data_IF_982638566167
#
_entry.id   IF_982638566167
#
_cell.length_a   1.000
_cell.length_b   1.000
_cell.length_c   1.000
_cell.angle_alpha   90.00
_cell.angle_beta   90.00
_cell.angle_gamma   90.00
#
_symmetry.space_group_name_H-M   'P 1'
#
loop_
_entity.id
_entity.type
_entity.pdbx_description
1 polymer ?
#
# COMPACT_ATOMS: atom_id res chain seq x y z
N UNK A 1 -26.20 32.11 -35.57
CA UNK A 1 -24.60 32.00 -34.91
C UNK A 1 -24.27 31.61 -34.38
N UNK A 2 -23.31 30.29 -34.91
CA UNK A 2 -21.86 29.75 -34.86
C UNK A 2 -21.49 29.56 -33.57
N UNK A 3 -20.58 28.74 -33.02
CA UNK A 3 -20.12 27.26 -33.78
C UNK A 3 -20.33 26.19 -32.73
N UNK A 4 -20.29 25.06 -33.76
CA UNK A 4 -20.05 23.81 -33.42
C UNK A 4 -18.40 23.03 -32.80
N UNK A 5 -18.50 22.48 -32.19
CA UNK A 5 -17.04 21.98 -32.06
C UNK A 5 -16.97 20.53 -31.38
N UNK A 6 -16.25 19.86 -32.05
CA UNK A 6 -16.30 18.42 -32.17
C UNK A 6 -14.59 18.00 -31.54
N UNK A 7 -14.79 16.72 -31.26
CA UNK A 7 -13.26 16.30 -32.02
C UNK A 7 -13.95 14.62 -32.29
N UNK A 8 -13.91 13.92 -33.27
CA UNK A 8 -13.37 12.64 -34.13
C UNK A 8 -11.78 12.67 -34.16
N UNK A 9 -11.35 11.54 -33.97
CA UNK A 9 -10.47 10.97 -34.88
C UNK A 9 -10.02 9.51 -34.13
N UNK A 10 -10.00 8.40 -34.52
CA UNK A 10 -9.44 7.69 -33.97
C UNK A 10 -8.42 6.94 -34.76
N UNK A 11 -6.96 6.14 -34.68
CA UNK A 11 -6.74 5.27 -35.73
C UNK A 11 -6.70 4.23 -35.45
N UNK A 12 -7.13 3.05 -36.00
CA UNK A 12 -7.17 1.58 -36.09
C UNK A 12 -5.67 1.32 -36.69
N UNK A 13 -4.96 0.25 -36.11
CA UNK A 13 -4.09 -0.51 -36.27
C UNK A 13 -4.13 -1.95 -35.61
N UNK A 14 -4.72 -2.88 -36.32
CA UNK A 14 -4.65 -3.86 -37.53
C UNK A 14 -3.31 -4.76 -37.12
N UNK A 15 -3.08 -6.39 -36.80
CA UNK A 15 -2.77 -7.12 -37.36
C UNK A 15 -1.30 -7.41 -37.06
N UNK A 16 -0.98 -8.59 -36.52
CA UNK A 16 -0.05 -9.73 -37.08
C UNK A 16 -0.32 -10.96 -36.11
N UNK A 17 -1.27 -11.93 -36.16
CA UNK A 17 -1.13 -13.36 -36.14
C UNK A 17 -0.76 -13.34 -37.80
N UNK A 18 -0.59 -15.17 -38.54
CA UNK A 18 -0.17 -16.53 -37.86
C UNK A 18 1.11 -16.98 -38.11
N UNK A 19 1.22 -18.13 -38.16
CA UNK A 19 0.37 -19.23 -38.02
C UNK A 19 0.43 -20.85 -37.23
N UNK A 20 -0.51 -21.76 -36.73
CA UNK A 20 -1.09 -22.75 -37.40
C UNK A 20 -0.42 -24.09 -37.94
N UNK A 21 0.23 -25.34 -36.83
CA UNK A 21 -0.13 -26.56 -37.50
C UNK A 21 -1.29 -26.93 -38.31
N UNK A 22 -1.21 -28.01 -38.93
CA UNK A 22 -2.05 -29.11 -39.63
C UNK A 22 -2.18 -30.63 -39.25
N UNK A 23 -2.76 -31.04 -38.68
CA UNK A 23 -3.78 -32.50 -38.94
C UNK A 23 -4.44 -32.77 -38.65
N UNK A 24 -5.77 -32.77 -39.58
CA UNK A 24 -6.17 -33.78 -40.42
C UNK A 24 -6.93 -33.48 -41.42
N UNK A 25 -6.45 -34.85 -42.07
CA UNK A 25 -7.70 -35.80 -42.90
C UNK A 25 -8.62 -34.84 -43.91
N UNK A 26 -8.68 -35.03 -45.09
CA UNK A 26 -9.60 -35.19 -46.31
C UNK A 26 -8.81 -36.12 -47.39
N UNK A 27 -9.57 -37.47 -47.32
CA UNK A 27 -9.49 -38.15 -49.07
C UNK A 27 -10.09 -37.56 -49.79
N UNK A 28 -9.14 -37.66 -51.00
CA UNK A 28 -10.02 -38.47 -52.47
C UNK A 28 -9.06 -38.04 -53.81
N UNK A 29 -9.36 -38.89 -54.34
CA UNK A 29 -8.95 -39.43 -56.25
C UNK A 29 -7.70 -39.84 -56.45
N UNK A 30 -7.04 -40.82 -56.60
CA UNK A 30 -6.49 -41.49 -57.18
C UNK A 30 -6.05 -41.04 -58.75
N UNK A 31 -5.04 -40.92 -58.64
CA UNK A 31 -3.97 -40.65 -60.10
C UNK A 31 -3.18 -41.69 -59.90
N UNK A 32 -3.11 -42.53 -61.23
CA UNK A 32 -2.23 -43.48 -61.19
C UNK A 32 -1.01 -43.46 -61.96
N UNK A 33 0.45 -43.88 -61.29
CA UNK A 33 1.43 -44.83 -61.90
C UNK A 33 2.81 -43.52 -61.77
N UNK A 34 3.60 -43.42 -60.88
CA UNK A 34 4.87 -43.82 -62.04
C UNK A 34 6.08 -44.59 -60.40
N UNK A 35 5.87 -45.89 -60.60
CA UNK A 35 6.37 -46.80 -59.57
C UNK A 35 8.11 -46.76 -60.05
N UNK A 36 8.91 -45.29 -59.61
CA UNK A 36 9.90 -45.84 -59.81
C UNK A 36 10.71 -46.48 -59.22
N UNK A 37 10.40 -47.71 -58.43
CA UNK A 37 10.86 -48.71 -58.02
C UNK A 37 11.37 -50.11 -58.61
N UNK A 38 10.71 -49.82 -59.89
CA UNK A 38 10.84 -51.30 -60.73
C UNK A 38 12.17 -51.26 -62.46
N UNK A 39 12.76 -49.77 -62.65
CA UNK A 39 13.27 -49.63 -63.50
C UNK A 39 15.02 -49.65 -62.91
N UNK A 40 15.05 -50.04 -61.41
CA UNK A 40 16.23 -50.03 -60.96
C UNK A 40 16.54 -51.25 -60.92
N UNK A 41 16.60 -52.65 -62.02
CA UNK A 41 17.03 -53.79 -62.15
C UNK A 41 18.36 -54.14 -61.75
N UNK A 42 18.58 -55.08 -60.82
CA UNK A 42 20.25 -55.50 -60.19
C UNK A 42 21.66 -54.24 -60.73
N UNK A 43 22.18 -54.50 -59.60
CA UNK A 43 23.38 -53.77 -59.67
C UNK A 43 23.40 -52.79 -58.92
N UNK A 44 24.35 -52.62 -57.99
CA UNK A 44 24.65 -51.01 -57.33
C UNK A 44 23.90 -50.06 -56.44
N UNK A 45 23.30 -50.86 -55.49
CA UNK A 45 23.15 -50.44 -54.20
C UNK A 45 24.14 -50.14 -53.17
N UNK A 46 25.39 -50.23 -53.70
CA UNK A 46 26.56 -50.04 -52.80
C UNK A 46 26.90 -48.74 -53.63
N UNK A 47 26.90 -48.20 -54.17
CA UNK A 47 26.99 -46.73 -54.54
C UNK A 47 26.59 -45.59 -53.82
N UNK A 48 27.05 -44.84 -52.93
CA UNK A 48 27.04 -43.73 -52.76
C UNK A 48 26.11 -43.36 -51.14
N UNK A 49 26.38 -43.47 -50.12
CA UNK A 49 25.59 -43.01 -49.13
C UNK A 49 25.98 -41.12 -49.75
N UNK A 50 24.39 -41.36 -50.48
CA UNK A 50 24.55 -39.61 -50.94
C UNK A 50 25.21 -38.47 -49.71
N UNK A 51 25.82 -37.46 -49.95
CA UNK A 51 26.43 -36.72 -49.47
C UNK A 51 25.80 -35.88 -48.06
N UNK A 52 24.20 -36.04 -48.46
CA UNK A 52 23.25 -35.22 -47.35
C UNK A 52 23.14 -36.74 -46.41
N UNK A 53 23.04 -38.12 -46.77
CA UNK A 53 23.39 -38.93 -45.57
C UNK A 53 24.09 -39.28 -44.94
N UNK A 54 25.61 -38.59 -45.08
CA UNK A 54 26.93 -38.52 -44.38
C UNK A 54 26.81 -37.59 -43.91
N UNK A 55 26.39 -36.30 -44.31
CA UNK A 55 25.64 -35.01 -43.39
C UNK A 55 24.89 -35.39 -42.14
N UNK A 56 23.66 -36.01 -42.57
CA UNK A 56 22.70 -36.29 -41.30
C UNK A 56 23.09 -37.32 -41.02
N UNK A 57 24.11 -37.87 -41.05
CA UNK A 57 24.79 -39.19 -40.03
C UNK A 57 25.58 -38.66 -39.23
N UNK A 58 26.40 -37.84 -39.44
CA UNK A 58 27.77 -36.94 -38.73
C UNK A 58 26.73 -35.75 -37.87
N UNK A 59 25.81 -35.77 -38.29
CA UNK A 59 24.49 -34.88 -37.40
C UNK A 59 23.87 -35.15 -36.18
N UNK A 60 23.45 -36.73 -36.21
CA UNK A 60 23.17 -37.45 -35.76
C UNK A 60 24.30 -37.93 -34.91
N UNK A 61 25.22 -37.91 -35.04
CA UNK A 61 26.28 -38.54 -34.16
C UNK A 61 26.80 -37.46 -33.47
N UNK A 62 27.06 -36.49 -34.07
CA UNK A 62 27.48 -35.19 -33.21
C UNK A 62 26.37 -35.01 -32.34
N UNK A 63 25.38 -34.61 -32.58
CA UNK A 63 23.61 -35.05 -31.84
C UNK A 63 23.74 -36.23 -30.33
N UNK A 64 23.98 -37.26 -31.02
CA UNK A 64 24.10 -38.40 -29.85
C UNK A 64 25.58 -38.19 -28.88
N UNK A 65 26.68 -37.95 -29.27
CA UNK A 65 27.91 -37.22 -28.81
C UNK A 65 27.90 -36.22 -27.42
N UNK A 66 26.83 -35.36 -28.16
CA UNK A 66 26.70 -33.68 -27.74
C UNK A 66 25.80 -34.05 -26.32
N UNK A 67 24.58 -34.95 -26.75
CA UNK A 67 23.92 -35.68 -25.54
C UNK A 67 24.83 -36.45 -24.59
N UNK A 68 25.83 -36.69 -24.89
CA UNK A 68 26.73 -37.74 -23.69
C UNK A 68 27.40 -37.22 -23.21
N UNK A 69 28.15 -35.96 -23.78
CA UNK A 69 28.82 -35.26 -23.10
C UNK A 69 27.85 -34.09 -22.34
N UNK A 70 26.59 -34.18 -22.85
CA UNK A 70 25.86 -33.21 -21.68
C UNK A 70 25.01 -33.87 -20.76
N UNK A 71 24.85 -35.31 -20.54
CA UNK A 71 24.59 -36.53 -20.21
C UNK A 71 26.08 -36.68 -19.06
N UNK A 72 26.96 -36.75 -18.89
CA UNK A 72 28.30 -36.80 -18.44
C UNK A 72 27.76 -36.10 -17.09
N UNK A 73 28.40 -36.93 -16.25
CA UNK A 73 28.15 -36.31 -14.57
C UNK A 73 28.62 -34.97 -14.20
N UNK A 74 29.55 -34.95 -15.01
CA UNK A 74 30.29 -33.16 -14.61
C UNK A 74 29.40 -32.55 -15.18
N UNK A 75 28.45 -32.68 -16.55
CA UNK A 75 27.49 -31.65 -17.17
C UNK A 75 26.09 -31.31 -16.32
N UNK A 76 26.45 -32.78 -15.69
CA UNK A 76 24.88 -32.41 -15.02
C UNK A 76 24.97 -31.79 -13.40
N UNK A 77 26.42 -32.53 -12.90
CA UNK A 77 26.66 -31.07 -11.80
C UNK A 77 26.77 -29.60 -11.92
N UNK A 78 27.40 -29.57 -13.24
CA UNK A 78 27.39 -28.24 -13.61
C UNK A 78 25.64 -27.44 -14.10
N UNK A 79 25.29 -27.97 -14.37
CA UNK A 79 23.95 -28.16 -14.80
C UNK A 79 22.64 -27.61 -13.28
N UNK A 80 23.24 -28.71 -12.12
CA UNK A 80 22.47 -28.67 -10.30
C UNK A 80 23.25 -27.03 -10.31
N UNK A 81 24.05 -27.19 -10.52
CA UNK A 81 25.03 -25.77 -9.50
C UNK A 81 24.60 -24.82 -10.26
N UNK A 82 23.67 -23.99 -11.35
CA UNK A 82 23.90 -23.23 -11.94
C UNK A 82 22.12 -23.39 -12.02
N UNK A 83 21.60 -24.20 -11.65
CA UNK A 83 20.23 -24.11 -11.35
C UNK A 83 19.65 -23.78 -9.48
N UNK A 84 20.85 -24.24 -8.37
CA UNK A 84 20.69 -24.22 -7.52
C UNK A 84 21.15 -22.27 -7.35
N UNK A 85 22.15 -21.68 -8.09
CA UNK A 85 22.31 -19.84 -8.33
C UNK A 85 21.16 -19.37 -8.90
N UNK A 86 20.75 -19.93 -9.94
CA UNK A 86 19.11 -19.43 -10.46
C UNK A 86 18.09 -18.93 -9.33
N UNK A 87 18.22 -20.26 -8.44
CA UNK A 87 17.08 -20.30 -7.69
C UNK A 87 17.53 -19.59 -6.55
N UNK A 88 18.88 -19.60 -5.92
CA UNK A 88 19.34 -18.18 -5.30
C UNK A 88 19.31 -16.87 -5.24
N UNK A 89 19.25 -16.73 -6.70
CA UNK A 89 19.71 -15.59 -7.67
C UNK A 89 18.06 -14.92 -7.20
N UNK A 90 16.62 -15.44 -7.61
CA UNK A 90 15.21 -15.55 -7.42
C UNK A 90 15.08 -14.81 -6.24
N UNK A 91 15.63 -15.88 -5.08
CA UNK A 91 15.18 -15.95 -3.49
C UNK A 91 15.84 -14.65 -3.02
N UNK A 92 16.71 -14.21 -3.88
CA UNK A 92 17.50 -13.17 -3.17
C UNK A 92 16.50 -12.04 -3.71
N UNK A 93 16.32 -11.60 -5.05
CA UNK A 93 15.77 -10.66 -5.72
C UNK A 93 14.29 -10.59 -4.84
N UNK A 94 13.42 -11.62 -4.76
CA UNK A 94 12.34 -11.46 -4.17
C UNK A 94 12.52 -11.42 -2.73
N UNK A 95 13.36 -11.89 -1.71
CA UNK A 95 13.55 -11.04 -0.81
C UNK A 95 13.60 -9.33 -0.56
N UNK A 96 14.39 -9.10 -1.45
CA UNK A 96 14.89 -7.47 -1.39
C UNK A 96 12.85 -7.22 -1.98
N UNK A 97 12.70 -7.29 -2.90
CA UNK A 97 11.46 -6.73 -3.41
C UNK A 97 10.49 -6.70 -2.02
N UNK A 98 10.07 -8.20 -1.39
CA UNK A 98 9.46 -8.30 -0.21
C UNK A 98 10.08 -6.95 0.91
N UNK A 99 11.17 -7.16 1.23
CA UNK A 99 11.58 -6.06 2.41
C UNK A 99 10.82 -4.34 2.13
N UNK A 100 11.44 -4.12 0.34
CA UNK A 100 10.87 -3.07 0.66
C UNK A 100 9.27 -2.61 0.24
N UNK A 101 8.95 -3.73 -0.27
CA UNK A 101 7.51 -3.68 0.24
C UNK A 101 6.83 -3.52 1.71
N UNK A 102 7.21 -4.40 2.71
CA UNK A 102 7.52 -4.18 4.15
C UNK A 102 7.73 -2.71 4.27
N UNK A 103 8.59 -2.07 3.93
CA UNK A 103 9.01 -0.89 4.58
C UNK A 103 7.99 0.36 3.93
N UNK A 104 7.81 0.27 2.51
CA UNK A 104 6.47 1.02 2.39
C UNK A 104 5.36 0.82 2.94
N UNK A 105 4.49 -0.31 3.42
CA UNK A 105 3.54 -0.66 4.01
C UNK A 105 3.44 -0.31 5.83
N UNK A 106 4.59 0.04 5.86
CA UNK A 106 4.92 0.53 7.40
C UNK A 106 5.02 1.79 7.34
N UNK A 107 5.57 2.80 6.42
CA UNK A 107 5.53 4.51 5.93
C UNK A 107 4.11 5.09 5.46
N UNK A 108 3.35 3.84 4.70
CA UNK A 108 1.98 4.19 4.77
C UNK A 108 0.97 4.02 6.11
N UNK A 109 1.21 3.30 6.68
CA UNK A 109 0.42 2.92 8.10
C UNK A 109 0.82 3.69 9.11
N UNK A 110 2.00 4.09 9.05
CA UNK A 110 2.34 5.83 10.21
C UNK A 110 1.35 6.79 9.33
N UNK A 111 1.54 7.16 8.39
CA UNK A 111 1.24 8.30 7.32
C UNK A 111 -0.12 8.48 7.92
N UNK A 112 -0.96 6.84 7.67
CA UNK A 112 -2.58 7.06 8.09
C UNK A 112 -2.95 6.97 9.45
N UNK A 113 -2.43 6.80 10.43
CA UNK A 113 -2.09 6.50 11.85
C UNK A 113 -2.35 8.11 11.97
N UNK A 114 -1.10 8.87 11.78
CA UNK A 114 -0.83 10.45 11.96
C UNK A 114 -2.38 11.29 11.22
N UNK A 115 -2.58 11.33 9.92
CA UNK A 115 -3.59 12.07 9.33
C UNK A 115 -4.93 11.51 10.22
N UNK A 116 -5.31 10.27 10.34
CA UNK A 116 -6.43 10.09 11.64
C UNK A 116 -6.26 10.64 12.77
N UNK A 117 -5.39 11.10 13.03
CA UNK A 117 -4.65 11.50 14.35
C UNK A 117 -5.21 13.24 14.53
N UNK A 118 -4.57 13.56 13.64
CA UNK A 118 -5.01 15.10 13.26
C UNK A 118 -6.85 15.54 12.73
N UNK A 119 -7.34 14.05 11.78
CA UNK A 119 -8.78 14.28 11.70
C UNK A 119 -9.86 14.71 13.25
N UNK A 120 -9.18 13.43 14.21
CA UNK A 120 -10.19 13.37 15.16
C UNK A 120 -9.92 14.62 15.93
N UNK A 121 -8.52 14.86 16.27
CA UNK A 121 -8.11 17.06 16.53
C UNK A 121 -8.83 17.77 16.61
N UNK A 122 -9.14 17.56 14.98
CA UNK A 122 -10.29 18.65 14.22
C UNK A 122 -11.54 18.54 14.73
N UNK A 123 -12.04 17.08 14.91
CA UNK A 123 -13.49 17.01 15.22
C UNK A 123 -13.72 17.36 16.38
N UNK A 124 -12.76 16.84 17.25
CA UNK A 124 -12.53 17.21 18.60
C UNK A 124 -12.75 18.63 18.95
N UNK A 125 -12.03 19.55 18.10
CA UNK A 125 -11.58 20.95 18.36
C UNK A 125 -13.13 21.81 17.95
N UNK A 126 -13.55 21.07 16.41
CA UNK A 126 -15.14 21.52 16.27
C UNK A 126 -16.44 21.83 17.47
N UNK A 127 -16.41 20.46 18.01
CA UNK A 127 -17.57 20.02 18.70
C UNK A 127 -17.06 20.94 20.09
N UNK A 128 -15.66 21.69 20.77
CA UNK A 128 -16.01 22.13 21.58
C UNK A 128 -15.96 23.74 21.24
N UNK A 129 -15.64 24.24 19.76
CA UNK A 129 -15.72 25.65 19.53
C UNK A 129 -16.78 26.11 18.71
N UNK A 130 -17.62 25.10 18.26
CA UNK A 130 -18.41 25.70 17.22
C UNK A 130 -19.83 26.01 18.27
N UNK A 131 -19.82 25.01 19.42
CA UNK A 131 -21.06 26.08 20.25
C UNK A 131 -20.66 27.91 21.06
N UNK A 132 -19.10 27.89 20.77
CA UNK A 132 -19.00 28.82 21.48
C UNK A 132 -19.13 30.05 20.28
N UNK A 133 -18.69 29.63 18.85
CA UNK A 133 -18.75 30.49 18.02
C UNK A 133 -20.28 30.71 17.57
N UNK A 134 -20.82 29.77 17.74
CA UNK A 134 -22.32 30.21 17.16
C UNK A 134 -23.11 31.42 17.80
N UNK A 135 -22.69 31.73 18.78
CA UNK A 135 -22.96 33.21 19.64
C UNK A 135 -22.47 34.36 18.59
N UNK A 136 -21.70 34.26 17.69
CA UNK A 136 -20.83 35.27 16.67
C UNK A 136 -21.53 35.95 15.51
N UNK A 137 -21.01 36.70 14.77
CA UNK A 137 -21.33 37.36 13.39
C UNK A 137 -19.82 36.74 12.84
N UNK A 138 -20.10 35.84 11.32
CA UNK A 138 -19.00 36.00 10.99
C UNK A 138 -19.19 37.16 10.02
N UNK A 139 -17.93 37.62 9.30
CA UNK A 139 -17.86 38.62 8.52
C UNK A 139 -17.92 38.29 6.63
N UNK A 140 -18.18 36.97 6.83
CA UNK A 140 -18.44 35.98 5.88
C UNK A 140 -19.99 35.89 5.35
N UNK A 141 -20.92 35.71 6.54
CA UNK A 141 -21.99 35.36 6.86
C UNK A 141 -22.69 36.51 5.57
N UNK A 142 -23.74 35.80 5.12
CA UNK A 142 -25.06 36.68 4.18
C UNK A 142 -26.34 36.26 4.94
N UNK A 143 -26.62 37.41 5.30
CA UNK A 143 -27.73 38.10 6.15
C UNK A 143 -29.24 38.06 5.27
N UNK A 144 -30.13 37.63 4.86
CA UNK A 144 -30.92 38.14 4.29
C UNK A 144 -32.03 39.41 5.18
N UNK A 145 -32.03 40.45 4.20
CA UNK A 145 -32.84 41.35 5.00
C UNK A 145 -34.11 41.08 4.90
N UNK A 146 -34.60 40.87 5.74
CA UNK A 146 -36.52 40.25 5.97
C UNK A 146 -37.25 41.24 5.32
N UNK A 147 -37.10 42.15 4.39
CA UNK A 147 -37.88 43.47 3.69
C UNK A 147 -39.00 42.95 2.48
N UNK A 148 -37.87 41.50 2.08
CA UNK A 148 -38.65 41.25 0.49
C UNK A 148 -39.64 40.03 0.57
N UNK A 149 -39.91 39.73 1.86
CA UNK A 149 -41.24 38.76 1.97
C UNK A 149 -41.28 37.08 1.26
N UNK A 150 -40.13 37.23 0.49
CA UNK A 150 -39.74 35.39 -0.23
C UNK A 150 -38.91 35.04 1.05
N UNK A 151 -39.40 33.31 0.99
CA UNK A 151 -38.90 32.58 2.24
C UNK A 151 -37.78 31.80 1.34
N UNK A 152 -36.68 33.05 1.65
CA UNK A 152 -35.20 32.63 1.30
C UNK A 152 -34.39 31.21 1.74
N UNK A 153 -34.38 30.12 1.19
CA UNK A 153 -34.29 28.69 1.65
C UNK A 153 -32.94 29.11 2.81
N UNK A 154 -33.34 28.45 4.11
CA UNK A 154 -32.28 28.55 4.90
C UNK A 154 -30.77 27.97 4.15
N UNK A 155 -29.94 28.99 4.04
CA UNK A 155 -28.57 28.60 3.30
C UNK A 155 -27.64 27.77 4.22
N UNK A 156 -27.92 26.43 3.41
CA UNK A 156 -27.23 25.28 4.18
C UNK A 156 -25.65 24.95 4.74
N UNK A 157 -25.43 26.51 4.33
CA UNK A 157 -23.66 26.64 4.80
C UNK A 157 -23.71 27.40 5.74
N UNK A 158 -24.24 27.08 6.80
CA UNK A 158 -24.33 27.97 8.34
C UNK A 158 -23.36 27.16 9.18
N UNK A 159 -23.13 26.01 9.20
CA UNK A 159 -22.27 25.18 9.35
C UNK A 159 -20.79 25.54 9.29
N UNK A 160 -20.64 25.22 7.85
CA UNK A 160 -19.16 25.66 7.57
C UNK A 160 -18.27 25.98 7.64
N UNK A 161 -17.01 25.50 7.97
CA UNK A 161 -15.75 26.84 8.31
C UNK A 161 -16.08 27.20 7.35
N UNK A 162 -15.25 28.93 7.94
CA UNK A 162 -15.36 29.97 6.98
C UNK A 162 -14.59 29.92 5.71
N UNK A 163 -15.02 30.21 4.98
CA UNK A 163 -13.83 30.39 3.57
C UNK A 163 -12.58 30.95 4.01
N UNK A 164 -11.61 29.93 4.15
CA UNK A 164 -10.04 30.99 4.20
C UNK A 164 -10.16 32.14 3.06
N UNK A 165 -10.36 33.29 3.16
CA UNK A 165 -9.82 34.42 2.74
C UNK A 165 -8.73 35.27 3.32
N UNK A 166 -8.53 36.12 2.88
CA UNK A 166 -7.59 37.18 2.92
C UNK A 166 -7.80 38.35 2.68
N UNK A 167 -8.51 39.51 3.75
CA UNK A 167 -8.12 38.75 5.37
C UNK A 167 -8.95 37.96 5.88
N UNK A 168 -8.37 37.16 7.25
CA UNK A 168 -9.15 35.77 8.08
C UNK A 168 -10.46 36.63 8.48
N UNK A 169 -11.56 35.64 7.96
CA UNK A 169 -11.99 36.09 8.81
C UNK A 169 -12.94 36.25 10.09
N UNK A 170 -13.53 37.45 10.55
CA UNK A 170 -13.61 38.08 12.01
C UNK A 170 -14.86 37.74 12.71
N UNK A 171 -14.69 36.99 13.70
CA UNK A 171 -15.96 37.12 13.91
C UNK A 171 -16.24 38.05 15.46
N UNK A 172 -17.40 38.40 15.60
CA UNK A 172 -18.02 39.99 16.04
C UNK A 172 -19.34 39.74 16.38
N UNK A 173 -19.54 40.66 17.50
CA UNK A 173 -21.18 40.56 17.83
C UNK A 173 -21.15 42.52 18.06
N UNK A 174 -21.85 42.84 17.17
CA UNK A 174 -22.48 44.52 17.47
C UNK A 174 -22.95 44.97 19.22
N UNK A 175 -22.85 45.73 19.42
CA UNK A 175 -23.74 46.48 20.68
C UNK A 175 -24.60 46.56 20.58
N UNK A 176 -25.70 46.03 19.43
CA UNK A 176 -26.90 46.33 19.08
C UNK A 176 -26.93 45.41 17.72
N UNK A 177 -28.05 44.57 18.43
CA UNK A 177 -28.09 43.53 17.04
C UNK A 177 -29.41 44.44 16.19
N UNK A 178 -29.87 44.00 14.90
CA UNK A 178 -30.71 44.01 14.56
C UNK A 178 -31.87 42.81 14.38
N UNK A 179 -32.65 43.36 14.19
CA UNK A 179 -33.96 42.14 14.26
C UNK A 179 -33.64 41.04 13.29
N UNK A 180 -32.52 41.14 12.33
CA UNK A 180 -32.56 39.81 11.34
C UNK A 180 -31.28 39.05 11.66
N UNK A 181 -29.91 39.85 12.39
CA UNK A 181 -28.93 39.40 12.84
C UNK A 181 -29.60 38.35 13.95
N UNK A 182 -30.31 38.95 14.99
CA UNK A 182 -30.57 38.41 16.24
C UNK A 182 -31.73 36.86 15.60
N UNK A 183 -32.40 37.01 14.75
CA UNK A 183 -32.66 36.01 13.73
C UNK A 183 -31.81 34.81 13.19
N UNK A 184 -30.86 35.00 13.11
CA UNK A 184 -29.80 34.52 12.15
C UNK A 184 -29.13 33.56 13.25
N UNK A 185 -28.46 34.90 14.62
CA UNK A 185 -28.00 33.90 15.56
C UNK A 185 -28.52 32.73 16.51
N UNK A 186 -30.15 32.94 16.67
CA UNK A 186 -31.25 32.03 16.96
C UNK A 186 -30.99 31.30 16.35
N UNK A 187 -31.12 31.20 15.19
CA UNK A 187 -31.20 29.63 14.27
C UNK A 187 -29.79 29.13 14.15
N UNK A 188 -28.50 29.57 13.99
CA UNK A 188 -27.19 29.29 14.21
C UNK A 188 -27.01 28.23 15.68
N UNK A 189 -27.22 29.06 17.09
CA UNK A 189 -27.44 28.76 17.81
C UNK A 189 -28.91 27.56 18.05
N UNK A 190 -29.16 27.46 17.75
CA UNK A 190 -30.41 26.53 18.02
C UNK A 190 -29.97 25.28 16.67
N UNK A 191 -29.46 25.29 16.17
CA UNK A 191 -28.72 24.68 15.05
C UNK A 191 -27.52 23.62 15.53
N UNK A 192 -26.14 24.38 16.83
CA UNK A 192 -25.12 23.90 17.27
C UNK A 192 -25.41 23.47 18.93
N UNK A 193 -26.57 24.00 19.28
CA UNK A 193 -27.00 23.30 20.70
C UNK A 193 -27.54 21.95 20.84
N UNK A 194 -26.22 20.87 21.03
CA UNK A 194 -26.63 19.33 20.75
C UNK A 194 -27.93 19.05 21.78
N UNK A 195 -28.70 17.69 21.53
CA UNK A 195 -30.14 17.51 21.75
C UNK A 195 -29.87 17.14 23.55
N UNK A 196 -28.88 17.71 24.21
CA UNK A 196 -28.45 17.15 25.98
C UNK A 196 -29.48 17.51 26.87
N UNK A 197 -30.52 18.18 26.51
CA UNK A 197 -31.66 19.33 27.56
C UNK A 197 -32.41 20.18 27.07
N UNK A 198 -33.24 19.44 25.36
CA UNK A 198 -34.06 20.05 25.15
C UNK A 198 -35.34 19.38 25.62
N UNK A 199 -35.63 20.03 26.85
CA UNK A 199 -36.79 20.06 28.28
C UNK A 199 -37.71 21.09 27.50
N UNK A 200 -39.02 21.03 27.08
CA UNK A 200 -39.62 22.58 26.91
C UNK A 200 -39.90 22.96 25.88
N UNK A 201 -40.88 21.96 24.44
CA UNK A 201 -42.08 22.87 24.03
C UNK A 201 -41.71 23.85 23.06
N UNK A 202 -41.95 23.82 21.64
CA UNK A 202 -42.66 24.54 20.65
C UNK A 202 -41.47 24.87 19.26
N UNK A 203 -40.36 24.45 19.84
CA UNK A 203 -39.60 24.99 18.18
C UNK A 203 -38.86 23.88 17.71
N UNK A 204 -39.26 22.63 17.53
CA UNK A 204 -39.00 20.98 17.28
C UNK A 204 -38.32 20.93 16.09
N UNK A 205 -39.10 21.31 14.99
CA UNK A 205 -39.23 20.63 13.88
C UNK A 205 -37.54 21.25 12.77
N UNK A 206 -36.68 22.41 13.33
CA UNK A 206 -35.81 23.30 12.58
C UNK A 206 -34.70 22.44 13.14
N UNK A 207 -34.69 22.36 14.71
CA UNK A 207 -33.76 22.32 15.11
C UNK A 207 -33.26 20.36 15.16
N UNK A 208 -34.32 19.38 14.91
CA UNK A 208 -34.14 18.09 14.57
C UNK A 208 -33.18 17.70 13.20
N UNK A 209 -33.34 18.61 12.07
CA UNK A 209 -32.80 18.23 11.24
C UNK A 209 -31.26 18.68 11.19
N UNK A 210 -30.97 19.35 11.98
CA UNK A 210 -29.95 19.75 11.93
C UNK A 210 -28.95 19.27 13.18
N UNK A 211 -29.38 18.82 14.03
CA UNK A 211 -28.84 17.67 15.22
C UNK A 211 -28.76 16.62 14.42
N UNK A 212 -29.48 15.93 13.48
CA UNK A 212 -29.56 14.94 12.67
C UNK A 212 -28.08 15.26 11.71
N UNK A 213 -27.84 16.90 11.23
CA UNK A 213 -26.73 16.80 10.20
C UNK A 213 -25.43 16.42 10.98
N UNK A 214 -25.40 16.84 12.02
CA UNK A 214 -24.22 16.99 12.86
C UNK A 214 -23.84 15.63 13.57
N UNK A 215 -24.76 14.85 13.58
CA UNK A 215 -25.11 13.38 14.12
C UNK A 215 -24.69 12.70 13.12
N UNK A 216 -25.39 12.57 12.34
CA UNK A 216 -24.53 12.00 10.66
C UNK A 216 -23.40 12.63 9.81
N UNK A 217 -22.79 13.40 9.94
CA UNK A 217 -21.26 13.95 9.79
C UNK A 217 -20.43 13.73 11.32
N UNK A 218 -20.86 12.98 12.26
CA UNK A 218 -20.31 12.89 13.34
C UNK A 218 -20.29 10.99 13.00
N UNK A 219 -21.01 10.30 12.75
CA UNK A 219 -21.33 9.44 12.45
C UNK A 219 -20.70 8.50 11.67
N UNK A 220 -20.50 9.44 10.47
CA UNK A 220 -19.64 8.94 9.18
C UNK A 220 -18.57 9.07 9.63
N UNK A 221 -17.61 10.13 10.44
CA UNK A 221 -16.54 10.69 11.07
C UNK A 221 -15.96 8.96 12.22
N UNK A 222 -17.26 8.83 12.78
CA UNK A 222 -17.08 7.40 13.74
C UNK A 222 -16.62 6.17 12.83
N UNK A 223 -17.40 6.31 11.49
CA UNK A 223 -16.96 4.96 10.78
C UNK A 223 -16.08 4.85 9.81
N UNK A 224 -15.16 6.13 9.45
CA UNK A 224 -14.23 6.88 8.35
C UNK A 224 -12.95 6.13 9.40
N UNK A 225 -12.84 6.61 11.13
CA UNK A 225 -12.40 6.41 11.93
C UNK A 225 -11.57 4.75 12.08
N UNK A 226 -13.50 4.35 12.40
CA UNK A 226 -12.99 2.64 12.40
C UNK A 226 -12.82 2.08 11.34
N UNK A 227 -12.78 2.10 9.94
CA UNK A 227 -12.35 2.01 9.09
C UNK A 227 -11.24 2.28 8.88
N UNK A 228 -10.91 3.36 9.46
CA UNK A 228 -8.95 3.87 9.19
C UNK A 228 -8.11 2.98 10.08
N UNK A 229 -8.84 2.42 11.40
CA UNK A 229 -7.95 1.79 12.47
C UNK A 229 -7.73 0.50 11.82
N UNK A 230 -8.84 -0.06 11.63
CA UNK A 230 -8.90 -1.58 10.67
C UNK A 230 -8.12 -1.44 9.24
N UNK A 231 -8.00 -0.34 8.74
CA UNK A 231 -6.63 -0.83 7.87
C UNK A 231 -5.30 -0.59 8.16
N UNK A 232 -5.06 0.78 9.13
CA UNK A 232 -3.76 0.46 9.71
C UNK A 232 -3.32 -1.13 10.31
N UNK A 233 -4.22 -1.72 10.91
CA UNK A 233 -4.30 -2.71 11.36
C UNK A 233 -3.54 -3.41 10.60
N UNK A 234 -4.56 -3.97 9.30
CA UNK A 234 -4.09 -4.49 8.36
C UNK A 234 -3.11 -4.59 8.00
N UNK A 235 -1.89 -3.24 7.62
CA UNK A 235 -1.22 -2.88 7.33
C UNK A 235 -0.12 -3.42 8.08
N UNK A 236 -0.03 -2.78 9.16
CA UNK A 236 0.53 -3.39 10.53
C UNK A 236 0.60 -5.02 10.81
N UNK A 237 -0.70 -5.86 10.19
CA UNK A 237 -0.45 -7.32 10.12
C UNK A 237 0.32 -7.34 8.99
N UNK A 238 0.13 -7.12 8.22
CA UNK A 238 1.29 -7.65 6.63
C UNK A 238 2.40 -7.16 6.78
N UNK A 239 3.06 -6.17 7.46
CA UNK A 239 4.03 -5.99 8.35
C UNK A 239 4.65 -7.50 9.24
N UNK A 240 4.02 -7.35 9.79
CA UNK A 240 4.05 -8.30 10.75
C UNK A 240 4.52 -10.00 10.30
N UNK A 241 3.23 -10.21 9.42
CA UNK A 241 3.54 -11.66 8.88
C UNK A 241 4.69 -11.75 7.79
N UNK A 242 5.05 -11.08 7.01
CA UNK A 242 6.22 -10.66 6.18
C UNK A 242 7.22 -10.43 6.94
N UNK A 243 7.56 -10.08 8.03
CA UNK A 243 8.66 -9.81 9.11
C UNK A 243 8.81 -11.11 9.38
N UNK A 244 7.90 -11.38 9.83
CA UNK A 244 7.89 -13.49 10.81
C UNK A 244 8.33 -13.99 9.76
N UNK A 245 7.88 -14.18 8.33
CA UNK A 245 7.99 -14.70 6.86
C UNK A 245 9.56 -14.89 6.27
N UNK A 246 10.56 -13.39 6.57
CA UNK A 246 11.48 -13.14 5.95
C UNK A 246 12.25 -13.84 7.31
N UNK A 247 12.04 -13.93 8.59
CA UNK A 247 12.97 -14.36 9.47
C UNK A 247 12.39 -16.14 10.07
N UNK A 248 12.14 -16.90 9.10
CA UNK A 248 12.18 -17.86 8.78
C UNK A 248 12.61 -18.39 7.24
N UNK A 249 12.61 -17.83 6.65
CA UNK A 249 13.29 -17.69 5.39
C UNK A 249 14.46 -17.83 4.96
N UNK A 250 15.28 -16.76 6.15
CA UNK A 250 16.73 -16.45 6.27
C UNK A 250 17.27 -17.61 7.08
N UNK A 251 16.74 -18.45 8.00
CA UNK A 251 17.20 -19.36 8.66
C UNK A 251 17.32 -20.92 8.12
N UNK A 252 16.15 -20.77 7.38
CA UNK A 252 16.41 -22.60 6.47
C UNK A 252 17.32 -22.51 5.16
N UNK A 253 17.56 -20.95 4.37
CA UNK A 253 18.69 -20.76 3.69
C UNK A 253 20.29 -20.65 3.94
N UNK A 254 20.32 -20.32 5.24
CA UNK A 254 21.89 -20.53 6.24
C UNK A 254 21.94 -22.24 6.19
N UNK A 255 20.75 -22.75 6.97
CA UNK A 255 21.12 -23.92 7.05
C UNK A 255 21.78 -25.09 6.04
N UNK A 256 21.28 -25.05 4.73
CA UNK A 256 21.70 -25.58 3.49
C UNK A 256 23.04 -25.39 2.90
N UNK A 257 23.89 -24.40 3.38
CA UNK A 257 25.28 -24.32 2.86
C UNK A 257 26.56 -24.99 3.70
N UNK A 258 26.12 -25.87 4.69
CA UNK A 258 27.11 -26.07 5.84
C UNK A 258 27.31 -27.54 5.73
N UNK A 259 26.71 -28.90 4.37
CA UNK A 259 27.31 -30.02 4.21
C UNK A 259 27.59 -30.61 3.70
N UNK A 260 28.47 -29.95 2.89
CA UNK A 260 29.40 -30.54 2.00
C UNK A 260 30.98 -29.97 1.19
N UNK A 261 31.86 -30.28 2.46
CA UNK A 261 32.67 -29.85 2.12
C UNK A 261 33.59 -31.19 2.33
N UNK A 262 34.73 -31.48 1.58
CA UNK A 262 35.53 -32.64 2.37
C UNK A 262 36.93 -32.04 2.99
N UNK A 263 36.26 -32.84 4.42
CA UNK A 263 37.09 -32.42 5.77
C UNK A 263 38.25 -32.79 5.60
N UNK A 264 39.49 -31.94 5.28
CA UNK A 264 40.40 -32.51 5.27
C UNK A 264 41.27 -32.59 6.61
N UNK A 265 41.78 -33.51 7.00
CA UNK A 265 42.30 -34.01 8.48
C UNK A 265 43.48 -33.22 8.27
N UNK A 266 43.23 -32.14 9.22
CA UNK A 266 44.35 -31.91 9.48
C UNK A 266 45.04 -31.67 11.56
N UNK A 267 45.76 -32.21 12.22
CA UNK A 267 45.57 -32.81 13.60
C UNK A 267 46.04 -31.58 14.72
N UNK A 268 44.98 -31.21 15.27
CA UNK A 268 45.05 -30.75 16.67
C UNK A 268 46.57 -30.51 17.50
N UNK A 269 47.18 -29.38 17.78
CA UNK A 269 47.98 -29.74 19.22
C UNK A 269 46.83 -29.04 20.03
N UNK A 270 46.83 -29.62 20.96
CA UNK A 270 46.27 -30.20 23.09
C UNK A 270 47.18 -28.54 23.47
N UNK A 271 46.78 -27.69 24.07
CA UNK A 271 46.93 -27.46 25.48
C UNK A 271 45.69 -27.20 26.49
N UNK A 272 45.86 -27.60 27.34
CA UNK A 272 45.14 -27.69 28.94
C UNK A 272 44.95 -26.27 29.35
N UNK A 273 44.43 -25.40 30.01
CA UNK A 273 43.90 -25.87 31.30
C UNK A 273 42.71 -24.31 32.27
N UNK A 274 41.89 -24.53 32.02
CA UNK A 274 41.38 -24.67 33.38
C UNK A 274 39.92 -23.94 33.51
N UNK A 275 38.68 -24.91 33.74
CA UNK A 275 38.05 -24.87 35.29
C UNK A 275 38.15 -23.51 36.11
N UNK A 276 36.91 -23.11 35.79
CA UNK A 276 35.51 -23.33 37.08
C UNK A 276 34.59 -22.52 36.92
N UNK A 277 33.33 -22.18 37.77
CA UNK A 277 32.19 -22.39 36.73
C UNK A 277 31.01 -21.42 37.11
N UNK A 278 29.26 -21.80 36.41
CA UNK A 278 27.94 -21.56 36.68
C UNK A 278 27.85 -20.63 37.29
N UNK A 279 26.65 -19.70 37.38
CA UNK A 279 25.14 -20.07 37.26
C UNK A 279 24.69 -18.98 36.58
N UNK A 280 23.40 -18.39 36.59
CA UNK A 280 21.98 -18.77 37.01
C UNK A 280 21.04 -17.69 35.99
N UNK A 281 19.95 -18.70 35.52
CA UNK A 281 18.75 -18.23 34.82
C UNK A 281 18.36 -16.93 35.39
N UNK A 282 17.61 -16.21 34.65
CA UNK A 282 16.80 -14.92 34.42
C UNK A 282 15.60 -15.79 33.88
N UNK A 283 14.75 -16.24 33.91
CA UNK A 283 13.45 -15.92 33.98
C UNK A 283 12.68 -14.81 33.94
N UNK A 284 12.46 -13.97 33.07
CA UNK A 284 11.72 -12.59 33.68
C UNK A 284 10.31 -12.63 33.70
N UNK A 285 9.75 -12.68 35.03
CA UNK A 285 8.27 -13.11 34.93
C UNK A 285 7.82 -11.07 34.84
N UNK A 286 6.87 -11.08 33.61
CA UNK A 286 6.40 -9.50 33.94
C UNK A 286 5.21 -10.01 35.21
N UNK A 287 4.85 -9.02 36.04
CA UNK A 287 4.08 -9.12 36.72
C UNK A 287 3.26 -8.37 36.37
N UNK A 288 1.82 -8.18 36.57
CA UNK A 288 0.96 -7.86 36.44
C UNK A 288 0.11 -7.30 37.29
N UNK A 289 0.47 -6.05 38.01
CA UNK A 289 -0.02 -5.07 38.60
C UNK A 289 -0.91 -3.93 37.93
N UNK A 290 -2.15 -4.01 37.84
CA UNK A 290 -3.26 -3.11 37.96
C UNK A 290 -3.36 -2.20 39.49
N UNK A 291 -3.22 -0.79 39.42
CA UNK A 291 -4.18 -0.20 40.47
C UNK A 291 -5.19 0.67 40.05
N UNK A 292 -6.33 0.25 40.51
CA UNK A 292 -7.29 1.22 40.45
C UNK A 292 -7.63 1.80 41.65
N UNK A 293 -7.56 3.14 41.62
CA UNK A 293 -8.19 4.13 42.83
C UNK A 293 -7.57 5.69 42.85
N UNK A 294 -8.34 6.46 42.46
CA UNK A 294 -8.65 7.86 43.06
C UNK A 294 -8.16 8.71 43.61
N UNK A 295 -7.85 9.99 42.48
CA UNK A 295 -7.60 11.42 43.32
C UNK A 295 -7.60 11.52 44.60
N UNK A 296 -6.45 12.56 44.41
CA UNK A 296 -6.50 14.15 44.94
C UNK A 296 -5.34 15.02 44.66
N UNK A 297 -5.95 16.35 44.04
CA UNK A 297 -4.89 17.61 43.61
C UNK A 297 -3.61 17.65 44.68
N UNK A 298 -2.74 18.27 44.23
CA UNK A 298 -2.85 19.71 44.54
C UNK A 298 -0.84 20.19 44.25
N UNK A 299 -0.77 21.49 43.66
CA UNK A 299 0.05 22.32 42.94
C UNK A 299 1.07 21.66 42.81
N UNK A 300 2.02 22.65 41.98
CA UNK A 300 3.54 23.54 41.46
C UNK A 300 4.69 22.34 41.57
N UNK A 301 5.32 22.46 40.75
CA UNK A 301 6.43 22.74 40.57
C UNK A 301 7.05 22.63 39.13
N UNK A 302 7.81 23.81 38.47
CA UNK A 302 9.00 23.42 37.75
C UNK A 302 9.84 22.65 37.76
N UNK A 303 10.32 22.32 36.38
CA UNK A 303 11.68 22.35 36.17
C UNK A 303 12.36 22.76 34.71
N UNK A 304 12.72 23.59 34.71
CA UNK A 304 14.27 24.10 33.89
C UNK A 304 14.51 22.77 32.77
N UNK A 305 14.67 24.35 31.43
CA UNK A 305 15.44 23.99 30.07
C UNK A 305 16.64 23.36 30.44
N UNK A 306 16.70 22.26 29.73
CA UNK A 306 18.05 21.78 29.19
C UNK A 306 17.29 21.21 27.53
N UNK A 307 17.88 21.80 26.13
CA UNK A 307 18.94 22.08 25.98
C UNK A 307 19.77 21.09 25.30
N UNK A 308 19.10 20.89 24.11
CA UNK A 308 19.50 19.81 23.47
C UNK A 308 19.08 20.60 21.52
N UNK A 309 20.44 21.45 20.87
CA UNK A 309 20.32 21.21 19.73
C UNK A 309 20.36 20.59 18.46
N UNK A 310 19.41 20.10 17.64
CA UNK A 310 19.55 19.04 17.00
C UNK A 310 19.91 20.02 15.52
N UNK A 311 21.12 19.35 15.36
CA UNK A 311 21.90 20.66 14.39
C UNK A 311 21.59 19.58 12.76
N UNK A 312 21.37 20.37 11.93
CA UNK A 312 21.76 20.38 10.11
C UNK A 312 20.39 19.07 9.69
N UNK A 313 20.02 19.06 8.09
CA UNK A 313 20.16 19.80 7.29
C UNK A 313 19.94 20.37 6.11
N UNK A 314 19.82 21.48 5.68
CA UNK A 314 19.06 21.94 4.60
C UNK A 314 19.99 20.81 3.18
N UNK A 315 18.66 20.96 2.90
CA UNK A 315 18.84 20.48 1.35
C UNK A 315 18.20 21.51 0.42
N UNK A 316 18.76 22.24 0.34
CA UNK A 316 18.53 23.22 -0.70
C UNK A 316 20.04 23.22 -1.77
N UNK A 317 19.36 22.56 -2.83
CA UNK A 317 19.97 21.86 -4.24
C UNK A 317 19.20 21.39 -5.54
N UNK A 318 18.11 21.70 -5.76
CA UNK A 318 17.21 21.23 -7.27
C UNK A 318 17.88 22.54 -7.67
N UNK A 319 19.03 22.80 -8.14
CA UNK A 319 19.60 23.91 -9.17
C UNK A 319 19.05 23.47 -10.97
N UNK A 320 18.21 24.25 -11.14
CA UNK A 320 17.43 24.38 -12.36
C UNK A 320 18.56 25.27 -13.30
N UNK A 321 19.30 24.20 -14.12
CA UNK A 321 19.88 24.36 -15.38
C UNK A 321 19.04 25.31 -16.43
N UNK A 322 19.94 26.29 -16.68
CA UNK A 322 19.28 27.35 -18.19
C UNK A 322 18.85 26.96 -19.55
#
# INVERSE_FOLDING_TARGET
MSAEDAPKDNPQVEASEPPKSPTELTETKKRPRLDVSSLAGARDRKRGKSMFGILVGTLNKAKIEDKERNASDAAKKRHLIDQRLQAKLRKETDSVRRAEEVKKDKTVANRKEEDLQLKDSIYKLRRKRLPVLSNFLVTSDVIPDDDDGTPTSPSTKTLDAPPRSHPPPLYYIPAILTPAQERYLSQRKAKVSLPGLAMINYVAHLSLQVAEATETEWGHFVEERKAGIEEINSLRQRVADEAAKSKTGDREGQGEMEMDGPRGELPSPTSAEAAVPSSEDVEMEVDSSTPKGEAKNTSAAEPEKKGETSAMQADDDEAVEY
#
